data_IF_712968465577
#
_entry.id   IF_712968465577
#
_cell.length_a   1.000
_cell.length_b   1.000
_cell.length_c   1.000
_cell.angle_alpha   90.00
_cell.angle_beta   90.00
_cell.angle_gamma   90.00
#
_symmetry.space_group_name_H-M   'P 1'
#
loop_
_entity.id
_entity.type
_entity.pdbx_description
1 polymer ?
#
# COMPACT_ATOMS: atom_id res chain seq x y z
N UNK A 1 -28.12 2.23 -14.67
CA UNK A 1 -27.24 1.79 -13.78
C UNK A 1 -26.41 2.31 -13.03
N UNK A 2 -26.59 2.57 -12.01
CA UNK A 2 -25.23 3.03 -10.70
C UNK A 2 -24.31 2.29 -10.72
N UNK A 3 -23.23 2.38 -11.31
CA UNK A 3 -21.88 2.00 -11.57
C UNK A 3 -21.77 1.89 -9.95
N UNK A 4 -21.56 1.61 -8.82
CA UNK A 4 -21.11 1.81 -7.74
C UNK A 4 -19.47 1.66 -7.52
N UNK A 5 -18.61 3.11 -7.25
CA UNK A 5 -17.97 3.48 -7.51
C UNK A 5 -17.38 2.31 -6.21
N UNK A 6 -16.30 1.48 -7.08
CA UNK A 6 -15.67 0.53 -6.00
C UNK A 6 -14.85 1.05 -5.84
N UNK A 7 -14.30 1.30 -4.10
CA UNK A 7 -13.31 2.14 -3.68
C UNK A 7 -12.13 0.88 -4.19
N UNK A 8 -10.93 1.92 -4.50
CA UNK A 8 -9.86 1.61 -4.66
C UNK A 8 -8.73 1.73 -3.70
N UNK A 9 -7.85 1.13 -3.46
CA UNK A 9 -6.44 1.34 -2.53
C UNK A 9 -5.24 1.35 -3.03
N UNK A 10 -4.40 2.03 -3.02
CA UNK A 10 -3.30 2.23 -2.88
C UNK A 10 -2.15 1.37 -1.59
N UNK A 11 -1.07 0.16 -2.39
CA UNK A 11 -0.58 -0.23 -2.00
C UNK A 11 1.24 -0.02 -2.29
N UNK A 12 1.83 -0.02 -1.19
CA UNK A 12 3.46 0.48 -1.76
C UNK A 12 4.34 -0.12 -0.89
N UNK A 13 4.93 -1.13 -1.36
CA UNK A 13 6.30 -1.70 -0.40
C UNK A 13 7.46 -1.44 -0.68
N UNK A 14 8.13 -0.37 -0.19
CA UNK A 14 9.11 0.21 -0.81
C UNK A 14 10.38 -0.79 -0.19
N UNK A 15 10.80 -1.78 0.58
CA UNK A 15 11.57 -2.91 0.49
C UNK A 15 11.35 -3.72 -0.93
N UNK A 16 10.01 -4.06 -1.08
CA UNK A 16 10.06 -4.71 -2.67
C UNK A 16 10.53 -4.10 -3.94
N UNK A 17 9.95 -2.70 -3.64
CA UNK A 17 9.80 -1.83 -4.79
C UNK A 17 8.56 -2.40 -5.37
N UNK A 18 7.34 -2.70 -4.68
CA UNK A 18 6.29 -2.70 -5.73
C UNK A 18 4.99 -1.55 -5.40
N UNK A 19 4.31 -1.30 -6.05
CA UNK A 19 3.46 -0.37 -5.86
C UNK A 19 2.22 -0.61 -6.71
N UNK A 20 1.09 -0.67 -6.15
CA UNK A 20 0.13 -1.43 -6.65
C UNK A 20 -1.37 -0.51 -6.44
N UNK A 21 -2.29 -0.54 -7.01
CA UNK A 21 -3.65 -0.19 -6.94
C UNK A 21 -4.73 -1.76 -6.72
N UNK A 22 -5.87 -1.64 -5.51
CA UNK A 22 -6.43 -2.55 -5.36
C UNK A 22 -7.76 -2.52 -5.48
N UNK A 23 -8.71 -3.25 -6.09
CA UNK A 23 -10.08 -3.02 -5.61
C UNK A 23 -10.72 -3.16 -4.31
N UNK A 24 -11.45 -2.68 -3.51
CA UNK A 24 -12.04 -3.84 -2.36
C UNK A 24 -12.26 -5.13 -2.20
N UNK A 25 -12.59 -4.97 -3.45
CA UNK A 25 -13.09 -6.52 -4.01
C UNK A 25 -12.24 -7.77 -3.73
N UNK A 26 -11.37 -7.00 -4.72
CA UNK A 26 -9.67 -7.49 -4.91
C UNK A 26 -9.13 -7.80 -3.32
N UNK A 27 -9.21 -6.43 -2.53
CA UNK A 27 -8.60 -6.59 -1.43
C UNK A 27 -8.94 -8.04 -0.35
N UNK A 28 -10.51 -8.18 -0.56
CA UNK A 28 -11.37 -8.86 0.75
C UNK A 28 -11.25 -10.49 -0.51
N UNK A 29 -11.07 -10.81 -1.61
CA UNK A 29 -11.12 -11.98 -2.16
C UNK A 29 -10.11 -12.09 -2.68
N UNK A 30 -8.81 -11.54 -2.97
CA UNK A 30 -7.54 -11.72 -3.06
C UNK A 30 -6.26 -11.87 -2.17
N UNK A 31 -5.14 -12.39 -2.57
CA UNK A 31 -4.26 -12.00 -1.72
C UNK A 31 -3.71 -11.45 -1.26
N UNK A 32 -3.74 -9.99 -2.13
CA UNK A 32 -3.38 -8.96 -2.45
C UNK A 32 -2.23 -8.13 -1.21
N UNK A 33 -2.56 -8.55 0.20
CA UNK A 33 -2.03 -7.81 1.20
C UNK A 33 -0.36 -8.65 1.43
N UNK A 34 -0.89 -10.06 0.96
CA UNK A 34 -0.15 -11.23 1.18
C UNK A 34 1.25 -11.03 -0.18
N UNK A 35 0.53 -10.83 -1.10
CA UNK A 35 1.21 -10.51 -1.98
C UNK A 35 2.67 -9.17 -2.46
N UNK A 36 1.81 -8.45 -1.84
CA UNK A 36 3.09 -6.89 -1.78
C UNK A 36 3.18 -7.03 -0.62
N UNK A 37 2.93 -7.63 0.76
CA UNK A 37 3.59 -7.03 1.87
C UNK A 37 4.07 -8.41 2.18
N UNK A 38 3.88 -9.93 2.02
CA UNK A 38 4.33 -11.11 2.69
C UNK A 38 3.42 -11.11 3.89
N UNK A 39 2.29 -10.97 4.07
CA UNK A 39 1.26 -10.86 5.44
C UNK A 39 0.34 -10.95 4.98
N UNK A 40 -0.44 -11.61 6.49
CA UNK A 40 -2.40 -12.20 5.94
C UNK A 40 -2.79 -11.21 5.89
N UNK A 41 -2.73 -9.63 6.46
CA UNK A 41 -3.72 -8.77 6.58
C UNK A 41 -3.54 -7.52 7.21
N UNK A 42 -4.06 -6.78 7.07
CA UNK A 42 -4.15 -5.34 7.58
C UNK A 42 -3.18 -4.81 9.38
N UNK A 43 -3.58 -5.87 9.80
CA UNK A 43 -3.66 -5.58 11.42
C UNK A 43 -1.79 -6.15 11.67
N UNK A 44 -1.29 -7.15 10.52
CA UNK A 44 0.22 -7.64 10.72
C UNK A 44 1.02 -6.40 9.62
N UNK A 45 0.57 -6.01 9.30
CA UNK A 45 1.13 -5.00 8.19
C UNK A 45 1.47 -3.66 9.47
N UNK A 46 0.50 -3.26 10.81
CA UNK A 46 0.61 -2.53 11.55
C UNK A 46 1.88 -2.83 12.27
N UNK A 47 1.86 -4.35 12.80
CA UNK A 47 3.01 -4.77 13.39
C UNK A 47 4.41 -4.87 12.88
N UNK A 48 4.20 -5.36 11.39
CA UNK A 48 5.55 -4.82 10.62
C UNK A 48 6.11 -3.49 10.69
N UNK A 49 5.37 -2.38 10.42
CA UNK A 49 5.55 -1.45 10.61
C UNK A 49 6.40 -0.76 11.79
N UNK A 50 5.48 -1.40 13.01
CA UNK A 50 6.34 -1.50 14.37
C UNK A 50 7.05 -2.09 14.71
N UNK A 51 8.09 -2.89 13.79
CA UNK A 51 8.65 -4.19 14.73
C UNK A 51 10.07 -4.21 13.58
N UNK A 52 9.58 -4.43 12.22
CA UNK A 52 10.26 -4.78 10.88
C UNK A 52 11.48 -3.75 10.50
N UNK A 53 12.55 -3.67 11.47
CA UNK A 53 13.78 -2.63 10.99
C UNK A 53 13.96 -1.93 9.64
N UNK A 54 13.97 -2.97 9.08
CA UNK A 54 14.06 -2.82 7.64
C UNK A 54 13.57 -2.74 6.74
N UNK A 55 12.09 -2.93 7.04
CA UNK A 55 11.02 -2.42 5.98
C UNK A 55 10.11 -1.13 6.52
N UNK A 56 10.51 -0.36 7.87
CA UNK A 56 10.86 1.13 8.33
C UNK A 56 12.34 1.67 7.43
N UNK A 57 13.16 1.56 7.57
CA UNK A 57 14.11 1.77 7.20
C UNK A 57 14.17 2.45 5.55
N UNK A 58 13.69 1.14 4.79
CA UNK A 58 13.17 1.58 3.15
C UNK A 58 11.73 2.89 3.10
N UNK A 59 10.86 2.59 3.93
CA UNK A 59 9.58 3.55 4.26
C UNK A 59 10.27 5.27 4.41
N UNK A 60 11.62 5.23 5.54
CA UNK A 60 11.55 6.08 5.54
C UNK A 60 12.85 6.95 4.45
N UNK A 61 13.37 6.13 3.77
CA UNK A 61 14.38 5.80 2.73
C UNK A 61 13.52 6.86 1.31
N UNK A 62 12.49 6.41 1.32
CA UNK A 62 11.29 6.45 0.18
C UNK A 62 10.80 7.55 0.37
N UNK A 63 10.23 8.36 1.31
CA UNK A 63 9.43 8.93 2.06
C UNK A 63 10.07 10.13 2.31
N UNK A 64 11.42 9.99 2.69
CA UNK A 64 12.34 11.33 3.70
C UNK A 64 11.52 12.12 4.93
N UNK A 65 11.08 10.53 5.38
CA UNK A 65 10.62 10.66 7.13
C UNK A 65 11.38 10.11 7.72
N UNK A 66 11.77 10.21 9.21
CA UNK A 66 12.01 9.34 9.90
C UNK A 66 11.20 8.66 10.86
N UNK A 67 11.71 7.57 11.50
CA UNK A 67 10.35 5.99 11.88
C UNK A 67 9.48 6.69 12.85
N UNK A 68 9.38 7.90 13.29
CA UNK A 68 8.59 8.45 14.31
C UNK A 68 7.24 9.28 13.39
N UNK A 69 7.76 9.09 12.33
CA UNK A 69 7.03 9.69 11.58
C UNK A 69 5.76 8.66 10.31
N UNK A 70 6.28 7.32 10.35
CA UNK A 70 5.68 7.11 9.48
C UNK A 70 4.62 6.24 10.04
N UNK A 71 3.54 6.23 9.12
CA UNK A 71 2.13 5.74 9.28
C UNK A 71 1.36 5.02 8.27
N UNK A 72 0.46 4.08 8.57
CA UNK A 72 0.10 3.09 7.48
C UNK A 72 -0.15 3.75 6.54
N UNK A 73 -0.51 4.96 6.38
CA UNK A 73 -1.60 5.31 4.84
C UNK A 73 -0.43 5.95 3.91
N UNK A 74 1.16 5.89 4.55
CA UNK A 74 2.13 6.15 3.21
C UNK A 74 2.53 4.61 2.80
N UNK A 75 1.53 3.73 3.12
CA UNK A 75 2.15 2.50 2.26
C UNK A 75 0.89 1.60 2.06
N UNK A 76 -0.19 2.20 2.67
CA UNK A 76 -1.94 1.21 2.30
C UNK A 76 -3.13 2.81 3.00
N UNK A 77 -3.80 2.69 1.67
CA UNK A 77 -4.47 3.75 2.32
C UNK A 77 -5.21 3.58 0.67
N UNK A 78 -6.85 4.39 1.29
CA UNK A 78 -7.61 4.77 -0.30
C UNK A 78 -6.83 5.25 -1.06
N UNK A 79 -6.79 4.90 -1.99
CA UNK A 79 -5.97 5.80 -3.52
C UNK A 79 -6.98 6.93 -3.92
N UNK A 80 -5.76 8.15 -4.17
CA UNK A 80 -6.48 9.34 -4.52
C UNK A 80 -6.67 9.22 -5.80
N UNK A 81 -6.96 10.46 -6.59
CA UNK A 81 -7.17 10.25 -8.28
C UNK A 81 -5.69 10.39 -8.56
N UNK A 82 -4.99 11.12 -8.14
CA UNK A 82 -3.07 11.37 -8.52
C UNK A 82 -2.79 10.07 -8.37
N UNK A 83 -2.70 9.07 -7.41
CA UNK A 83 -2.25 7.65 -7.48
C UNK A 83 -2.91 6.75 -8.71
N UNK A 84 -3.81 7.32 -9.06
CA UNK A 84 -4.90 6.25 -10.14
C UNK A 84 -3.99 6.70 -11.16
N UNK A 85 -3.88 7.96 -11.25
CA UNK A 85 -3.23 8.91 -12.70
C UNK A 85 -2.10 8.26 -12.86
N UNK A 86 -0.94 8.13 -11.57
CA UNK A 86 0.46 8.03 -11.75
C UNK A 86 0.24 6.66 -11.66
N UNK A 87 -0.18 5.50 -11.66
CA UNK A 87 -0.60 3.99 -11.77
C UNK A 87 -0.30 3.98 -13.24
N UNK A 88 -1.81 4.38 -13.61
CA UNK A 88 -2.06 4.18 -15.11
C UNK A 88 -0.96 5.08 -16.42
N UNK A 89 -0.24 5.79 -16.05
CA UNK A 89 0.76 6.22 -16.61
C UNK A 89 1.82 5.73 -16.49
N UNK A 90 2.35 4.77 -15.38
CA UNK A 90 3.69 3.46 -15.45
C UNK A 90 2.92 2.37 -16.12
N UNK A 91 1.89 2.26 -16.45
CA UNK A 91 1.79 0.79 -17.06
C UNK A 91 1.88 1.03 -18.95
N UNK A 92 2.15 2.48 -19.24
CA UNK A 92 2.37 2.73 -20.93
C UNK A 92 3.85 2.75 -21.22
#
# INVERSE_FOLDING_TARGET
METAIETMYFLNNPERNITTIATETQLRYEDVIKDVFGVACESDLMMMIKFNKKFKDCICQEYGVTESEIRLDMIFRIATEEDIKQYNNRQH
#
